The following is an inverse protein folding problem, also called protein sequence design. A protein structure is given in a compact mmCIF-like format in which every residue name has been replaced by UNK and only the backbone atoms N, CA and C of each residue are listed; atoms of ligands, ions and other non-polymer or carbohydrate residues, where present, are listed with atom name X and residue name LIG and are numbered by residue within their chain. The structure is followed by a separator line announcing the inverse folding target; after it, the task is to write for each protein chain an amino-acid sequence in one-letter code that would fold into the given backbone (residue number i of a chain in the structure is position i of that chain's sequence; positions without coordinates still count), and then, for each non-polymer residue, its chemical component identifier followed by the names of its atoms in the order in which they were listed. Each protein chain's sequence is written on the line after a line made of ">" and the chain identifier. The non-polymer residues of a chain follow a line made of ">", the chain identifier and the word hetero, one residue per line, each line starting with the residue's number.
data_IF_785326350520
#
_entry.id   IF_785326350520
#
_cell.length_a   1.000
_cell.length_b   1.000
_cell.length_c   1.000
_cell.angle_alpha   90.00
_cell.angle_beta   90.00
_cell.angle_gamma   90.00
#
_symmetry.space_group_name_H-M   'P 1'
#
loop_
_entity.id
_entity.type
_entity.pdbx_description
1 polymer ?
#
# COMPACT_ATOMS: atom_id res chain seq x y z
N UNK A 1 16.57 -3.39 -10.84
CA UNK A 1 15.42 -2.73 -10.28
C UNK A 1 14.21 -2.31 -10.93
N UNK A 2 14.08 -1.48 -11.77
CA UNK A 2 13.11 -0.46 -12.42
C UNK A 2 12.44 -1.55 -13.55
N UNK A 3 13.71 -1.75 -14.63
CA UNK A 3 12.93 -2.42 -15.77
C UNK A 3 12.44 -3.67 -15.26
N UNK A 4 13.02 -4.59 -14.53
CA UNK A 4 12.39 -5.69 -14.34
C UNK A 4 10.75 -5.51 -13.49
N UNK A 5 10.73 -4.45 -12.61
CA UNK A 5 9.45 -4.54 -11.88
C UNK A 5 8.33 -3.34 -12.45
N UNK A 6 8.75 -2.79 -13.49
CA UNK A 6 8.28 -1.80 -14.08
C UNK A 6 7.13 -0.60 -13.19
N UNK A 7 8.40 -0.26 -12.16
CA UNK A 7 8.48 0.83 -11.47
C UNK A 7 9.34 1.96 -11.78
N UNK A 8 8.76 3.49 -12.06
CA UNK A 8 9.40 4.39 -12.71
C UNK A 8 10.71 4.38 -12.15
N UNK A 9 12.10 5.01 -12.83
CA UNK A 9 13.20 5.48 -12.69
C UNK A 9 13.05 6.79 -11.50
N UNK A 10 13.99 6.68 -11.05
CA UNK A 10 14.28 8.10 -9.92
C UNK A 10 14.66 9.04 -10.92
N UNK A 11 14.46 10.19 -10.74
CA UNK A 11 14.64 10.96 -11.65
C UNK A 11 16.10 11.28 -12.16
N UNK A 12 16.81 11.82 -13.36
CA UNK A 12 17.83 10.87 -13.82
C UNK A 12 18.92 12.23 -13.67
N UNK A 13 19.92 11.82 -13.38
CA UNK A 13 21.24 12.68 -12.80
C UNK A 13 20.99 13.15 -10.82
N UNK A 14 20.87 11.91 -10.07
CA UNK A 14 20.51 11.65 -8.90
C UNK A 14 22.15 12.85 -8.53
N UNK A 15 21.91 13.66 -7.21
CA UNK A 15 22.56 14.27 -6.59
C UNK A 15 23.45 13.17 -5.21
N UNK A 16 24.05 12.26 -4.58
CA UNK A 16 23.83 11.74 -3.52
C UNK A 16 25.03 11.89 -2.56
N UNK A 17 24.46 12.33 -1.67
CA UNK A 17 25.48 12.40 -1.08
C UNK A 17 26.21 11.36 0.16
N UNK A 18 27.40 10.75 0.51
CA UNK A 18 27.65 9.50 1.13
C UNK A 18 28.00 10.21 2.18
N UNK A 19 27.94 10.29 4.20
CA UNK A 19 28.28 10.47 4.65
C UNK A 19 28.78 9.24 5.82
N UNK A 20 30.20 9.36 6.30
CA UNK A 20 30.59 8.30 6.44
C UNK A 20 30.46 7.88 8.50
N UNK A 21 30.19 8.87 8.87
CA UNK A 21 30.04 9.56 10.41
C UNK A 21 28.35 9.43 10.86
N UNK A 22 27.62 9.59 9.77
CA UNK A 22 25.93 9.73 10.41
C UNK A 22 25.08 8.46 9.61
N UNK A 23 24.83 8.10 11.23
CA UNK A 23 23.63 7.25 11.00
C UNK A 23 21.95 7.13 10.36
N UNK A 24 21.80 8.37 9.59
CA UNK A 24 20.56 8.51 8.87
C UNK A 24 21.03 8.61 7.79
N UNK A 25 19.64 8.87 7.39
CA UNK A 25 19.58 8.57 5.47
C UNK A 25 18.52 9.64 5.16
N UNK A 26 18.29 9.95 4.14
CA UNK A 26 17.11 11.47 3.67
C UNK A 26 16.37 11.29 2.04
N UNK A 27 15.58 11.58 1.45
CA UNK A 27 16.02 11.67 0.15
C UNK A 27 14.72 13.01 0.42
N UNK A 28 15.23 14.37 0.66
CA UNK A 28 14.79 15.63 0.14
C UNK A 28 14.59 16.16 -1.03
N UNK A 29 15.44 15.65 -2.10
CA UNK A 29 14.85 15.95 -3.35
C UNK A 29 14.95 17.25 -3.94
N UNK A 30 16.07 17.86 -2.47
CA UNK A 30 16.26 20.10 -2.19
C UNK A 30 16.05 19.98 -3.72
N UNK A 31 17.06 19.81 -5.00
CA UNK A 31 17.52 20.48 -5.76
C UNK A 31 16.18 20.80 -6.92
N UNK A 32 15.23 19.31 -6.70
CA UNK A 32 13.93 19.52 -7.73
C UNK A 32 13.16 19.69 -7.37
N UNK A 33 12.91 20.38 -5.74
CA UNK A 33 10.96 21.12 -5.78
C UNK A 33 11.54 22.76 -5.97
N UNK A 34 10.41 22.95 -6.82
CA UNK A 34 9.96 23.89 -7.12
C UNK A 34 8.65 24.95 -6.79
N UNK A 35 7.97 23.83 -6.24
CA UNK A 35 6.97 24.33 -5.30
C UNK A 35 7.34 24.82 -3.69
N UNK A 36 6.18 26.23 -3.61
CA UNK A 36 6.61 26.47 -1.87
C UNK A 36 6.75 25.23 -1.32
N UNK A 37 7.69 25.36 -0.34
CA UNK A 37 7.74 24.51 1.03
C UNK A 37 6.71 25.50 2.11
N UNK A 38 5.87 24.56 2.97
CA UNK A 38 4.94 25.37 3.66
C UNK A 38 5.71 26.08 5.25
N UNK A 39 6.04 27.04 4.99
CA UNK A 39 6.60 27.87 6.47
C UNK A 39 6.12 27.97 7.78
N UNK A 40 6.34 26.87 8.43
CA UNK A 40 5.49 27.33 9.86
C UNK A 40 6.71 27.65 11.00
N UNK A 41 7.07 28.80 11.32
CA UNK A 41 8.36 29.96 11.97
C UNK A 41 10.09 29.41 11.54
N UNK A 42 10.49 30.22 12.18
CA UNK A 42 12.10 30.30 12.04
C UNK A 42 12.80 29.11 12.96
N UNK A 43 12.48 28.33 13.21
CA UNK A 43 13.08 27.32 14.09
C UNK A 43 13.07 25.85 13.11
N UNK A 44 12.21 25.89 12.47
CA UNK A 44 11.96 24.89 11.51
C UNK A 44 12.93 23.92 10.50
N UNK A 45 13.65 25.07 9.36
CA UNK A 45 14.00 25.36 8.69
C UNK A 45 15.94 25.04 9.21
N UNK A 46 15.93 25.64 10.27
CA UNK A 46 17.55 25.23 11.23
C UNK A 46 17.65 24.20 11.79
N UNK A 47 16.74 23.30 12.14
CA UNK A 47 16.57 22.32 12.98
C UNK A 47 16.67 21.00 11.79
N UNK A 48 15.84 21.43 10.65
CA UNK A 48 15.79 20.49 9.26
C UNK A 48 17.39 20.01 8.49
N UNK A 49 17.73 21.56 8.28
CA UNK A 49 19.42 22.09 7.76
C UNK A 49 20.04 21.28 8.69
N UNK A 50 19.93 21.49 10.09
CA UNK A 50 21.00 20.98 11.15
C UNK A 50 21.30 19.39 11.28
N UNK A 51 19.43 18.92 11.17
CA UNK A 51 19.33 17.25 10.90
C UNK A 51 19.71 16.72 9.85
N UNK A 52 20.15 16.95 8.71
CA UNK A 52 20.57 16.80 7.59
C UNK A 52 22.08 17.24 7.32
N UNK A 53 22.55 17.85 8.54
CA UNK A 53 24.47 17.94 8.40
C UNK A 53 24.47 19.18 8.12
N UNK A 54 24.02 20.34 7.15
CA UNK A 54 24.36 21.79 6.95
C UNK A 54 24.89 21.87 7.80
N UNK A 55 24.31 22.66 8.77
CA UNK A 55 24.41 23.79 9.85
C UNK A 55 23.47 24.88 9.23
N UNK A 56 23.58 26.38 9.87
CA UNK A 56 22.51 27.30 9.72
C UNK A 56 23.09 27.90 8.48
N UNK A 57 22.31 27.40 7.19
CA UNK A 57 22.23 27.85 5.78
C UNK A 57 21.02 28.88 6.02
N UNK A 58 20.40 30.09 6.48
CA UNK A 58 20.34 31.32 6.50
C UNK A 58 19.74 31.16 4.93
N UNK A 59 18.17 31.48 4.72
CA UNK A 59 18.10 32.50 3.82
C UNK A 59 17.71 31.00 2.31
N UNK A 60 16.62 30.78 2.22
CA UNK A 60 15.87 30.78 0.73
C UNK A 60 16.76 30.41 -0.33
N UNK A 61 16.43 29.10 -0.51
CA UNK A 61 16.61 28.43 -1.59
C UNK A 61 16.77 29.21 -3.10
N UNK A 62 18.50 30.05 -3.23
CA UNK A 62 18.56 30.78 -4.13
C UNK A 62 19.05 29.91 -5.49
N UNK A 63 18.67 30.32 -6.48
CA UNK A 63 18.53 29.30 -7.67
C UNK A 63 19.75 28.77 -7.64
N UNK A 64 21.01 29.77 -7.70
CA UNK A 64 22.72 29.06 -7.24
C UNK A 64 22.27 27.84 -6.71
N UNK A 65 21.98 27.73 -5.01
CA UNK A 65 21.73 27.09 -4.02
C UNK A 65 21.45 25.34 -4.22
N UNK A 66 20.47 25.38 -5.38
CA UNK A 66 19.71 24.56 -5.67
C UNK A 66 20.90 23.50 -6.60
N UNK A 67 21.80 23.71 -7.37
CA UNK A 67 22.58 23.18 -7.77
C UNK A 67 23.61 21.88 -6.98
N UNK A 68 23.93 22.50 -5.65
CA UNK A 68 24.41 21.68 -5.12
C UNK A 68 23.94 21.10 -3.83
N UNK A 69 22.51 21.34 -3.75
CA UNK A 69 21.86 21.03 -2.36
C UNK A 69 22.00 18.74 -3.32
N UNK A 70 21.86 18.12 -2.37
CA UNK A 70 21.76 16.39 -2.67
C UNK A 70 20.18 16.55 -2.71
N UNK A 71 19.85 15.36 -3.74
CA UNK A 71 18.49 14.90 -3.97
C UNK A 71 18.22 13.81 -2.69
N UNK A 72 19.20 13.02 -2.44
CA UNK A 72 19.93 11.98 -1.43
C UNK A 72 20.82 12.33 -0.75
N UNK A 73 20.55 11.69 0.88
CA UNK A 73 21.88 11.56 1.73
C UNK A 73 21.68 10.42 2.20
N UNK A 74 23.00 9.67 2.01
CA UNK A 74 22.91 8.30 3.00
C UNK A 74 24.01 8.41 4.42
N UNK A 75 23.46 8.14 5.02
CA UNK A 75 24.49 7.45 6.32
C UNK A 75 25.19 5.99 6.50
N UNK A 76 26.29 6.27 6.61
CA UNK A 76 26.95 4.79 6.67
C UNK A 76 27.78 4.38 7.92
N UNK A 77 27.12 5.54 9.36
CA UNK A 77 28.00 5.16 10.47
C UNK A 77 27.57 3.93 11.34
N UNK A 78 28.67 2.96 11.03
CA UNK A 78 27.72 1.90 11.98
C UNK A 78 27.14 0.93 11.42
N UNK A 79 26.69 1.18 10.26
CA UNK A 79 25.82 0.31 9.76
C UNK A 79 26.65 -1.28 8.94
N UNK A 80 25.79 -2.45 9.14
CA UNK A 80 26.09 -3.16 8.61
C UNK A 80 25.68 -3.08 6.80
N UNK A 81 26.52 -3.67 5.91
CA UNK A 81 26.38 -3.80 4.52
C UNK A 81 24.96 -4.29 4.05
N UNK A 82 24.24 -4.64 4.73
CA UNK A 82 22.93 -5.51 4.71
C UNK A 82 21.93 -4.34 4.88
N UNK A 83 22.88 -3.57 6.20
CA UNK A 83 21.85 -2.20 6.65
C UNK A 83 21.77 -0.86 5.77
N UNK A 84 22.98 -1.05 4.84
CA UNK A 84 23.22 0.27 3.69
C UNK A 84 22.50 -0.01 2.67
N UNK A 85 22.36 -1.26 2.45
CA UNK A 85 21.96 -1.96 1.05
C UNK A 85 20.20 -1.23 1.46
N UNK A 86 19.28 -1.90 2.46
CA UNK A 86 18.44 -1.62 2.87
C UNK A 86 18.00 0.02 3.05
N UNK A 87 18.87 0.60 3.22
CA UNK A 87 18.83 2.55 3.91
C UNK A 87 18.62 3.04 2.09
N UNK A 88 19.49 2.27 1.52
CA UNK A 88 19.71 2.50 -0.24
C UNK A 88 18.36 2.44 -0.75
N UNK A 89 17.99 1.35 -0.97
CA UNK A 89 16.89 0.95 -1.66
C UNK A 89 15.73 1.96 -0.70
N UNK A 90 15.29 1.69 0.53
CA UNK A 90 14.47 3.07 0.81
C UNK A 90 14.48 4.13 0.55
N UNK A 91 15.90 5.17 0.32
CA UNK A 91 15.85 6.54 -0.11
C UNK A 91 15.44 6.26 -1.41
N UNK A 92 16.44 5.11 -2.20
CA UNK A 92 15.90 5.28 -4.07
C UNK A 92 13.85 4.98 -4.59
N UNK A 93 13.40 4.67 -3.17
CA UNK A 93 12.04 4.04 -3.31
C UNK A 93 11.28 5.58 -2.95
N UNK A 94 11.83 6.53 -2.06
CA UNK A 94 11.41 7.74 -2.29
C UNK A 94 11.47 8.36 -3.39
N UNK A 95 12.81 8.16 -3.57
CA UNK A 95 13.01 9.29 -5.27
C UNK A 95 12.30 8.87 -6.46
N UNK A 96 11.66 7.34 -6.32
CA UNK A 96 11.40 6.59 -7.44
C UNK A 96 9.92 7.18 -7.33
N UNK A 97 9.39 7.51 -6.05
CA UNK A 97 8.01 8.19 -5.66
C UNK A 97 7.74 9.85 -6.08
N UNK A 98 8.73 10.63 -6.38
CA UNK A 98 9.39 12.05 -6.64
C UNK A 98 8.66 11.47 -7.95
N UNK A 99 9.76 10.76 -8.70
CA UNK A 99 8.85 10.85 -10.26
C UNK A 99 7.48 10.21 -10.78
N UNK A 100 6.80 9.86 -9.78
CA UNK A 100 5.32 9.80 -9.75
C UNK A 100 4.54 10.97 -9.58
N UNK A 101 4.94 11.20 -8.79
CA UNK A 101 3.97 12.71 -8.04
C UNK A 101 4.53 13.67 -8.34
N UNK A 102 6.03 14.39 -8.63
CA UNK A 102 6.44 15.48 -8.61
C UNK A 102 6.44 16.20 -7.36
N UNK A 103 6.79 17.68 -7.70
CA UNK A 103 7.12 18.64 -6.87
C UNK A 103 6.30 18.95 -5.67
N UNK A 104 5.32 19.25 -6.54
CA UNK A 104 3.85 19.82 -5.66
C UNK A 104 3.51 19.32 -4.41
N UNK A 105 3.53 17.56 -4.75
CA UNK A 105 3.43 16.64 -3.51
C UNK A 105 4.89 16.50 -2.20
N UNK A 106 5.39 16.52 -2.89
CA UNK A 106 6.94 16.54 -2.05
C UNK A 106 7.19 17.58 -1.57
N UNK A 107 6.77 18.93 -1.72
CA UNK A 107 6.97 20.37 -1.04
C UNK A 107 5.90 19.80 -0.28
N UNK A 108 4.71 19.08 -0.20
CA UNK A 108 4.10 18.62 1.12
C UNK A 108 4.72 18.16 2.33
N UNK A 109 5.21 17.38 1.63
CA UNK A 109 5.78 16.29 2.37
C UNK A 109 7.35 16.96 3.19
N UNK A 110 7.92 17.40 2.44
CA UNK A 110 8.91 18.09 3.34
C UNK A 110 8.49 18.96 4.01
N UNK A 111 7.35 19.60 3.77
CA UNK A 111 6.85 20.45 4.81
C UNK A 111 6.79 20.11 6.07
N UNK A 112 6.14 19.11 6.23
CA UNK A 112 5.78 17.92 7.18
C UNK A 112 6.77 17.55 8.24
N UNK A 113 7.76 16.87 7.08
CA UNK A 113 8.94 17.01 8.27
C UNK A 113 9.75 18.17 8.89
N UNK A 114 9.83 18.81 8.47
CA UNK A 114 10.16 20.07 9.09
C UNK A 114 9.62 21.11 9.83
N UNK A 115 8.26 20.70 9.98
CA UNK A 115 7.19 21.34 11.27
C UNK A 115 7.51 20.68 12.22
N UNK A 116 7.44 19.08 12.12
CA UNK A 116 7.25 18.34 13.37
C UNK A 116 8.17 17.59 13.48
N UNK A 117 9.47 17.45 12.88
CA UNK A 117 10.68 16.84 13.14
C UNK A 117 10.87 14.98 12.59
N UNK A 118 11.88 15.08 12.36
CA UNK A 118 12.08 13.65 12.08
C UNK A 118 10.72 12.50 12.21
N UNK A 119 10.20 12.97 11.22
CA UNK A 119 8.67 12.12 10.97
C UNK A 119 7.45 12.52 11.67
N UNK A 120 7.55 13.32 12.97
CA UNK A 120 6.51 13.89 13.76
C UNK A 120 5.89 12.53 14.46
N UNK A 121 4.65 12.75 15.01
CA UNK A 121 4.04 11.20 15.81
C UNK A 121 3.05 11.15 15.39
N UNK A 122 2.67 11.03 13.85
CA UNK A 122 1.34 10.74 13.24
C UNK A 122 0.31 12.06 13.23
N UNK A 123 0.56 13.13 13.83
CA UNK A 123 -0.34 14.31 14.04
C UNK A 123 -0.16 15.05 13.19
N UNK A 124 -1.48 16.34 13.46
CA UNK A 124 -1.21 17.37 12.51
C UNK A 124 -1.21 17.45 10.46
N UNK A 125 -0.52 18.57 9.56
CA UNK A 125 -1.10 18.68 8.34
C UNK A 125 -0.22 17.92 7.43
N UNK A 126 -0.81 17.01 6.80
CA UNK A 126 -0.16 16.30 5.98
C UNK A 126 0.83 14.83 7.16
N UNK A 127 0.36 14.65 8.01
CA UNK A 127 1.14 13.50 8.77
C UNK A 127 0.71 12.41 7.79
N UNK A 128 -0.26 11.79 7.32
CA UNK A 128 -0.58 10.49 6.13
C UNK A 128 0.23 10.67 5.04
N UNK A 129 0.01 11.35 4.51
CA UNK A 129 1.01 11.95 3.46
C UNK A 129 2.57 11.67 3.26
N UNK A 130 3.03 11.82 4.60
CA UNK A 130 4.33 11.63 5.44
C UNK A 130 3.77 10.09 5.64
N UNK A 131 2.70 9.19 6.20
CA UNK A 131 3.01 8.06 6.47
C UNK A 131 2.68 7.24 5.68
N UNK A 132 2.50 7.53 4.23
CA UNK A 132 2.08 6.65 3.03
C UNK A 132 3.43 6.58 2.12
N UNK A 133 4.23 7.87 2.06
CA UNK A 133 5.47 7.72 1.69
C UNK A 133 6.58 7.13 2.79
N UNK A 134 6.58 7.23 3.63
CA UNK A 134 7.21 6.12 4.45
C UNK A 134 7.12 4.88 4.54
N UNK A 135 5.80 4.29 4.59
CA UNK A 135 5.49 3.08 3.90
C UNK A 135 5.79 2.30 3.30
N UNK A 136 6.01 3.14 1.96
CA UNK A 136 6.48 2.51 0.59
C UNK A 136 8.33 2.76 1.09
N UNK A 137 8.67 4.01 1.62
CA UNK A 137 10.43 3.58 1.62
C UNK A 137 10.39 2.63 2.60
N UNK A 138 9.96 2.34 3.61
CA UNK A 138 10.55 1.13 4.76
C UNK A 138 10.34 -0.53 4.04
N UNK A 139 8.91 -0.29 3.60
CA UNK A 139 8.74 -1.69 2.74
C UNK A 139 9.58 -2.22 2.04
N UNK A 140 9.99 -1.35 0.60
CA UNK A 140 10.62 -0.98 -0.51
C UNK A 140 11.98 -1.79 -0.32
N UNK A 141 13.09 -0.87 1.00
CA UNK A 141 14.28 -1.12 1.76
C UNK A 141 14.20 -2.42 2.43
N UNK A 142 13.03 -2.92 3.11
CA UNK A 142 13.13 -4.21 3.58
C UNK A 142 13.35 -5.08 2.82
N UNK A 143 12.39 -4.95 1.65
CA UNK A 143 11.79 -6.15 0.71
C UNK A 143 12.93 -6.56 -0.34
N UNK A 144 13.48 -5.40 -0.64
CA UNK A 144 14.99 -5.38 -1.64
C UNK A 144 15.95 -6.40 -0.69
N UNK A 145 16.32 -6.10 0.67
CA UNK A 145 17.10 -6.57 1.40
C UNK A 145 16.54 -8.01 1.66
N UNK A 146 15.61 -8.44 1.65
CA UNK A 146 15.05 -9.59 1.94
C UNK A 146 15.33 -10.54 0.94
N UNK A 147 14.68 -10.01 -0.85
CA UNK A 147 15.09 -10.38 -2.09
C UNK A 147 16.71 -10.58 -2.02
N UNK A 148 17.71 -10.48 -1.49
CA UNK A 148 19.01 -10.19 -2.05
C UNK A 148 19.89 -11.04 -0.94
N UNK A 149 19.24 -11.27 0.34
CA UNK A 149 20.25 -11.96 1.80
C UNK A 149 19.35 -12.93 1.83
N UNK A 150 18.65 -13.27 1.50
CA UNK A 150 17.15 -14.72 1.75
C UNK A 150 17.21 -14.65 0.52
N UNK A 151 17.08 -14.80 -0.48
CA UNK A 151 16.55 -15.26 -2.11
C UNK A 151 16.31 -17.18 -2.21
N UNK A 152 15.97 -17.48 -0.82
CA UNK A 152 15.00 -18.67 -1.17
C UNK A 152 13.97 -18.68 -0.08
N UNK A 153 14.22 -17.75 0.53
CA UNK A 153 12.77 -17.32 1.71
C UNK A 153 12.10 -16.41 0.78
N UNK A 154 10.77 -17.18 2.04
CA UNK A 154 9.34 -16.30 1.46
C UNK A 154 9.82 -15.29 2.92
N UNK A 155 8.79 -14.22 2.60
CA UNK A 155 8.92 -13.20 3.41
C UNK A 155 8.59 -13.03 4.82
N UNK A 156 9.19 -13.09 5.79
CA UNK A 156 8.86 -13.25 7.22
C UNK A 156 7.83 -12.65 7.51
N UNK A 157 8.11 -12.20 8.67
CA UNK A 157 7.16 -11.07 9.57
C UNK A 157 7.98 -9.74 9.42
N UNK A 158 7.74 -8.75 9.53
CA UNK A 158 8.37 -7.46 9.12
C UNK A 158 8.58 -7.49 10.82
N UNK A 159 10.17 -6.79 10.14
CA UNK A 159 10.79 -6.60 11.27
C UNK A 159 10.57 -5.24 12.17
N UNK A 160 9.75 -5.87 13.68
CA UNK A 160 9.73 -4.51 14.29
C UNK A 160 10.49 -3.02 14.53
N UNK A 161 9.21 -2.39 13.92
CA UNK A 161 9.54 -0.88 13.48
C UNK A 161 8.45 -0.24 14.28
N UNK A 162 8.61 0.11 16.25
CA UNK A 162 7.59 0.78 17.20
C UNK A 162 7.61 2.47 16.85
N UNK A 163 7.21 2.84 15.49
CA UNK A 163 6.54 3.62 14.90
C UNK A 163 5.42 4.31 14.68
N UNK A 164 4.28 5.38 14.77
CA UNK A 164 2.97 5.54 13.67
C UNK A 164 3.48 4.85 12.54
N UNK A 165 4.41 4.80 11.78
CA UNK A 165 4.44 4.48 10.47
C UNK A 165 3.73 2.93 10.34
N UNK A 166 3.23 2.89 9.45
CA UNK A 166 2.47 1.47 8.90
C UNK A 166 3.48 0.77 7.88
N UNK A 167 4.68 0.24 7.75
CA UNK A 167 5.06 -0.20 6.48
C UNK A 167 4.54 -1.73 6.49
N UNK A 168 4.48 -2.49 7.71
CA UNK A 168 3.50 -3.39 7.49
C UNK A 168 2.64 -3.59 6.72
N UNK A 169 2.14 -2.66 6.29
CA UNK A 169 0.37 -2.63 5.60
C UNK A 169 0.93 -2.69 4.16
N UNK A 170 2.48 -2.43 3.51
CA UNK A 170 2.85 -2.73 1.76
C UNK A 170 3.32 -4.17 2.36
N UNK A 171 4.31 -4.39 2.89
CA UNK A 171 4.79 -5.71 3.23
C UNK A 171 3.58 -6.63 3.33
N UNK A 172 2.63 -6.74 4.12
CA UNK A 172 1.72 -8.01 4.05
C UNK A 172 0.87 -8.27 2.57
N UNK A 173 0.76 -6.90 2.22
CA UNK A 173 0.06 -6.94 1.04
C UNK A 173 1.11 -7.74 -0.36
N UNK A 174 2.27 -7.78 0.07
CA UNK A 174 3.34 -8.07 -0.86
C UNK A 174 3.73 -9.79 -0.11
N UNK A 175 3.65 -9.87 0.45
CA UNK A 175 3.74 -11.19 1.54
C UNK A 175 3.07 -12.08 1.10
N UNK A 176 1.62 -11.40 1.47
CA UNK A 176 0.46 -12.60 1.38
C UNK A 176 -0.03 -12.14 -0.58
N UNK A 177 0.41 -11.69 -1.06
CA UNK A 177 0.15 -11.87 -2.54
C UNK A 177 -1.05 -11.17 -3.20
N UNK A 178 -1.26 -10.39 -2.19
CA UNK A 178 -2.81 -9.43 -2.30
C UNK A 178 -2.51 -8.37 -3.54
N UNK A 179 -1.40 -7.61 -3.58
CA UNK A 179 -0.99 -6.75 -4.54
C UNK A 179 0.87 -6.89 -4.83
N UNK A 180 1.39 -6.97 -5.81
CA UNK A 180 2.62 -6.72 -6.15
C UNK A 180 3.23 -5.43 -6.17
N UNK A 181 5.06 -5.04 -5.70
CA UNK A 181 5.55 -4.03 -5.82
C UNK A 181 4.96 -3.02 -6.88
N UNK A 182 4.92 -3.33 -8.20
CA UNK A 182 4.22 -2.41 -9.14
C UNK A 182 3.21 -2.38 -9.16
N UNK A 183 1.72 -3.13 -8.41
CA UNK A 183 0.19 -2.70 -8.39
C UNK A 183 0.38 -1.70 -7.35
N UNK A 184 1.09 -1.70 -5.94
CA UNK A 184 1.22 -0.63 -4.80
C UNK A 184 1.73 0.31 -5.05
N UNK A 185 2.95 0.83 -5.76
CA UNK A 185 3.85 1.80 -6.83
C UNK A 185 2.23 2.28 -7.65
N UNK A 186 1.46 1.97 -8.37
CA UNK A 186 0.77 2.74 -9.71
C UNK A 186 -0.38 3.10 -8.80
N UNK A 187 -0.74 2.86 -7.21
CA UNK A 187 -1.41 3.59 -6.76
C UNK A 187 -0.73 4.82 -5.71
N UNK A 188 0.71 4.91 -5.63
CA UNK A 188 1.16 6.22 -4.77
C UNK A 188 1.58 7.18 -5.72
N UNK A 189 0.57 7.63 -6.73
CA UNK A 189 -0.22 9.14 -7.61
C UNK A 189 -0.45 10.32 -6.82
N UNK A 190 -0.06 11.07 -7.55
CA UNK A 190 -0.73 12.22 -6.96
C UNK A 190 -2.15 12.47 -6.62
N UNK A 191 -2.80 13.31 -5.39
CA UNK A 191 -3.50 13.38 -4.44
C UNK A 191 -3.98 12.41 -3.53
N UNK A 192 -2.99 11.18 -3.62
CA UNK A 192 -3.44 10.15 -2.57
C UNK A 192 -2.54 10.20 -1.34
N UNK A 193 -3.17 11.45 -0.59
CA UNK A 193 -2.20 12.18 0.96
C UNK A 193 -2.93 11.49 1.83
N UNK A 194 -3.96 10.93 2.04
CA UNK A 194 -4.37 9.91 2.81
C UNK A 194 -4.70 8.62 2.85
N UNK A 195 -4.61 8.10 4.35
CA UNK A 195 -4.77 6.27 4.36
C UNK A 195 -6.03 5.73 3.10
N UNK A 196 -6.72 6.80 3.16
CA UNK A 196 -8.55 6.59 2.84
C UNK A 196 -8.63 6.83 1.13
N UNK A 197 -7.67 7.31 1.04
CA UNK A 197 -7.80 8.25 -0.62
C UNK A 197 -6.51 6.93 -1.08
N UNK A 198 -5.38 6.47 -0.39
CA UNK A 198 -4.86 5.70 -0.96
C UNK A 198 -5.35 3.80 -1.52
N UNK A 199 -6.68 3.44 0.12
CA UNK A 199 -7.35 2.32 -0.41
C UNK A 199 -8.52 2.58 -0.98
N UNK A 200 -8.88 3.71 -1.49
CA UNK A 200 -9.90 3.99 -2.44
C UNK A 200 -9.48 4.11 -3.69
N UNK A 201 -8.05 4.32 -3.89
CA UNK A 201 -7.17 4.19 -5.25
C UNK A 201 -6.77 2.84 -5.27
N UNK A 202 -6.54 1.86 -4.33
CA UNK A 202 -6.30 0.51 -4.49
C UNK A 202 -7.97 0.06 -4.86
N UNK A 203 -8.98 0.16 -4.25
CA UNK A 203 -9.99 -0.30 -4.55
C UNK A 203 -10.57 -0.13 -6.12
N UNK A 204 -9.94 0.87 -6.01
CA UNK A 204 -10.43 1.85 -8.20
C UNK A 204 -9.60 0.67 -8.77
N UNK A 205 -8.65 0.07 -8.48
CA UNK A 205 -7.81 -0.01 -9.44
C UNK A 205 -7.40 -1.83 -8.92
N UNK A 206 -7.70 -2.13 -8.32
CA UNK A 206 -7.54 -4.15 -8.21
C UNK A 206 -9.39 -3.98 -7.06
N UNK A 207 -10.67 -4.05 -7.53
CA UNK A 207 -11.50 -3.74 -6.87
C UNK A 207 -12.40 -5.13 -6.36
N UNK A 208 -11.34 -6.52 -7.24
CA UNK A 208 -11.88 -7.82 -6.76
C UNK A 208 -10.83 -8.45 -5.29
N UNK A 209 -9.87 -7.30 -4.94
CA UNK A 209 -8.71 -7.33 -3.55
C UNK A 209 -9.48 -6.68 -2.62
N UNK A 210 -10.58 -6.21 -2.64
CA UNK A 210 -10.61 -4.97 -1.82
C UNK A 210 -11.03 -5.61 -0.10
N UNK A 211 -11.43 -7.07 -0.17
CA UNK A 211 -11.35 -7.43 1.11
C UNK A 211 -10.11 -7.86 1.45
N UNK A 212 -9.54 -8.09 1.13
CA UNK A 212 -7.64 -8.45 1.07
C UNK A 212 -6.82 -7.38 1.69
N UNK A 213 -7.15 -6.09 1.03
CA UNK A 213 -6.83 -4.67 0.71
C UNK A 213 -7.44 -4.19 2.39
N UNK A 214 -8.68 -3.98 2.29
CA UNK A 214 -9.05 -3.76 3.60
C UNK A 214 -8.30 -4.68 5.39
N UNK A 215 -8.06 -5.80 4.71
CA UNK A 215 -7.95 -6.51 6.08
C UNK A 215 -6.13 -6.26 6.40
N UNK A 216 -5.66 -5.93 5.51
CA UNK A 216 -4.38 -5.59 5.82
C UNK A 216 -4.18 -4.06 6.07
N UNK A 217 -4.97 -3.31 5.89
CA UNK A 217 -4.71 -1.93 6.81
C UNK A 217 -5.38 -2.19 8.22
N UNK A 218 -6.67 -3.04 8.01
CA UNK A 218 -7.30 -3.02 9.49
C UNK A 218 -6.48 -3.51 10.73
N UNK A 219 -5.48 -5.09 10.22
CA UNK A 219 -4.76 -5.70 10.68
C UNK A 219 -3.80 -5.03 11.49
N UNK A 220 -3.35 -3.35 10.75
CA UNK A 220 -2.15 -2.58 11.10
C UNK A 220 -2.59 -1.66 11.85
N UNK A 221 -3.59 -1.49 12.01
CA UNK A 221 -4.12 -0.21 13.21
C UNK A 221 -4.45 0.64 12.03
N UNK A 222 -5.37 0.70 10.83
CA UNK A 222 -6.15 1.81 9.47
C UNK A 222 -7.05 1.30 9.70
N UNK A 223 -8.08 1.87 10.31
CA UNK A 223 -9.47 1.44 9.65
C UNK A 223 -9.86 2.76 8.79
N UNK A 224 -9.67 2.07 6.95
CA UNK A 224 -10.50 2.87 6.42
C UNK A 224 -11.91 3.33 5.88
N UNK A 225 -12.00 4.57 5.89
CA UNK A 225 -13.68 5.07 6.23
C UNK A 225 -13.89 5.43 4.34
N UNK A 226 -14.06 4.14 3.49
CA UNK A 226 -14.15 4.51 2.26
C UNK A 226 -14.84 3.36 1.82
N UNK A 227 -15.57 3.53 1.07
CA UNK A 227 -17.41 2.62 0.84
C UNK A 227 -16.68 1.24 -0.37
N UNK A 228 -16.41 0.16 0.17
CA UNK A 228 -15.89 -0.69 -0.93
C UNK A 228 -16.95 -0.81 -2.29
N UNK A 229 -15.65 -1.26 -3.12
CA UNK A 229 -16.82 -1.30 -4.57
C UNK A 229 -17.84 -2.45 -4.48
N UNK A 230 -19.12 -1.97 -5.14
CA UNK A 230 -19.73 -2.86 -5.77
C UNK A 230 -19.10 -4.25 -7.16
N UNK A 231 -18.34 -5.01 -6.38
CA UNK A 231 -18.18 -6.04 -7.57
C UNK A 231 -18.83 -7.16 -7.77
N UNK A 232 -20.05 -7.32 -7.23
CA UNK A 232 -20.66 -8.74 -7.17
C UNK A 232 -19.87 -9.20 -6.36
N UNK A 233 -20.67 -10.54 -6.52
CA UNK A 233 -20.17 -11.80 -6.16
C UNK A 233 -18.96 -12.35 -6.87
N UNK A 234 -17.64 -12.19 -7.06
CA UNK A 234 -16.94 -12.68 -8.05
C UNK A 234 -16.53 -14.26 -7.58
N UNK A 235 -16.77 -15.22 -6.07
CA UNK A 235 -16.34 -16.23 -5.92
C UNK A 235 -17.13 -17.36 -6.44
N UNK A 236 -18.94 -16.71 -6.75
CA UNK A 236 -19.72 -17.72 -7.56
C UNK A 236 -19.82 -17.00 -9.17
N UNK A 237 -20.15 -18.03 -10.15
CA UNK A 237 -20.19 -18.39 -11.45
C UNK A 237 -21.59 -18.38 -11.74
N UNK A 238 -22.71 -19.09 -10.56
CA UNK A 238 -23.62 -19.58 -10.61
C UNK A 238 -24.61 -19.02 -9.70
N UNK A 239 -25.71 -18.52 -10.16
CA UNK A 239 -27.03 -17.26 -9.47
C UNK A 239 -28.15 -18.38 -9.33
N UNK A 240 -28.66 -18.89 -8.35
CA UNK A 240 -29.87 -19.89 -8.32
C UNK A 240 -30.50 -18.59 -6.75
N UNK A 241 -30.84 -17.63 -7.42
CA UNK A 241 -31.72 -16.43 -6.36
C UNK A 241 -33.23 -16.54 -6.78
N UNK A 242 -34.31 -15.88 -5.75
CA UNK A 242 -35.52 -15.30 -5.77
C UNK A 242 -36.34 -16.36 -6.80
N UNK A 243 -35.98 -17.66 -6.37
CA UNK A 243 -37.31 -18.93 -6.21
C UNK A 243 -37.65 -19.60 -6.10
N UNK A 244 -39.24 -20.07 -6.21
CA UNK A 244 -40.04 -21.31 -5.84
C UNK A 244 -39.77 -22.44 -6.90
N UNK A 245 -39.24 -23.53 -5.69
CA UNK A 245 -39.26 -24.71 -6.96
C UNK A 245 -40.16 -25.54 -6.36
N UNK A 246 -41.31 -25.81 -7.31
CA UNK A 246 -42.87 -26.83 -7.19
C UNK A 246 -42.80 -28.09 -8.33
N UNK A 247 -41.11 -27.84 -8.70
CA UNK A 247 -41.24 -29.10 -9.66
C UNK A 247 -39.77 -29.61 -9.85
N UNK A 248 -39.46 -31.09 -9.59
CA UNK A 248 -37.82 -31.17 -9.71
C UNK A 248 -37.07 -30.74 -10.52
N UNK A 249 -36.14 -30.12 -10.96
CA UNK A 249 -34.87 -29.30 -11.19
C UNK A 249 -33.52 -29.63 -11.07
N UNK A 250 -32.76 -29.60 -11.67
CA UNK A 250 -31.68 -29.70 -11.65
C UNK A 250 -30.62 -28.42 -11.94
N UNK A 251 -29.89 -27.87 -11.15
CA UNK A 251 -29.02 -26.63 -11.60
C UNK A 251 -27.74 -26.81 -11.70
N UNK A 252 -26.62 -26.45 -12.41
CA UNK A 252 -25.60 -26.82 -12.55
C UNK A 252 -24.53 -25.62 -12.87
N UNK A 253 -23.21 -25.19 -12.30
CA UNK A 253 -22.49 -24.34 -12.17
C UNK A 253 -21.06 -24.76 -11.59
N UNK A 254 -20.12 -23.95 -11.59
CA UNK A 254 -18.79 -24.39 -10.88
C UNK A 254 -19.29 -23.66 -9.61
N UNK A 255 -18.95 -22.91 -9.38
CA UNK A 255 -19.49 -22.15 -7.78
C UNK A 255 -20.74 -21.42 -7.86
N UNK A 256 -21.86 -22.23 -6.59
CA UNK A 256 -23.16 -22.05 -7.07
C UNK A 256 -23.26 -21.14 -5.99
N UNK A 257 -24.29 -19.69 -6.15
CA UNK A 257 -24.41 -18.90 -5.04
C UNK A 257 -26.10 -19.26 -4.64
N UNK A 258 -26.89 -19.17 -3.89
CA UNK A 258 -28.15 -19.39 -3.43
C UNK A 258 -28.73 -18.26 -2.77
N UNK A 259 -29.82 -17.52 -2.91
CA UNK A 259 -30.31 -17.02 -2.07
C UNK A 259 -32.26 -17.05 -2.44
N UNK A 260 -33.13 -16.98 -1.24
CA UNK A 260 -34.42 -16.55 -1.33
C UNK A 260 -34.87 -17.45 -2.27
N UNK A 261 -34.83 -19.13 -1.56
CA UNK A 261 -34.86 -20.18 -2.43
C UNK A 261 -36.00 -21.30 -1.27
N UNK A 262 -37.28 -21.56 -2.43
CA UNK A 262 -38.24 -22.29 -1.34
C UNK A 262 -38.48 -23.57 -2.27
N UNK A 263 -38.57 -24.36 -2.02
CA UNK A 263 -38.67 -26.43 -2.89
C UNK A 263 -39.75 -26.47 -1.91
N UNK A 264 -41.41 -26.77 -2.90
CA UNK A 264 -42.23 -27.21 -2.47
C UNK A 264 -43.10 -28.42 -3.11
N UNK A 265 -43.92 -28.43 -2.72
CA UNK A 265 -44.51 -29.54 -3.74
C UNK A 265 -44.32 -31.21 -4.16
N UNK A 266 -43.50 -31.63 -2.81
CA UNK A 266 -42.91 -32.90 -3.13
C UNK A 266 -41.67 -32.57 -4.13
N UNK A 267 -41.05 -31.68 -4.66
CA UNK A 267 -40.40 -31.42 -5.52
C UNK A 267 -39.05 -31.72 -5.30
N UNK A 268 -38.17 -32.74 -6.16
CA UNK A 268 -36.46 -32.21 -5.69
C UNK A 268 -35.69 -31.37 -6.39
N UNK A 269 -34.64 -30.18 -6.02
CA UNK A 269 -33.95 -29.58 -6.02
C UNK A 269 -32.37 -29.62 -5.66
N UNK A 270 -32.00 -30.33 -7.47
CA UNK A 270 -30.97 -30.63 -7.33
C UNK A 270 -29.76 -29.43 -7.83
N UNK A 271 -28.74 -29.63 -6.53
CA UNK A 271 -27.53 -28.46 -7.68
C UNK A 271 -26.55 -29.33 -7.90
N UNK A 272 -25.74 -29.41 -8.76
CA UNK A 272 -24.42 -29.53 -9.32
C UNK A 272 -23.74 -28.75 -9.50
N UNK A 273 -22.53 -28.66 -8.48
CA UNK A 273 -21.42 -27.91 -8.39
C UNK A 273 -20.28 -28.54 -8.85
N UNK A 274 -19.13 -28.20 -9.85
CA UNK A 274 -18.12 -28.84 -9.97
C UNK A 274 -17.02 -28.13 -8.65
N UNK A 275 -17.22 -27.14 -7.91
CA UNK A 275 -16.31 -26.96 -7.06
C UNK A 275 -17.32 -26.40 -5.63
N UNK A 276 -17.99 -25.78 -5.78
CA UNK A 276 -18.45 -25.26 -4.35
C UNK A 276 -20.28 -24.85 -4.65
N UNK A 277 -21.16 -24.77 -3.47
CA UNK A 277 -22.45 -24.45 -3.02
C UNK A 277 -22.35 -23.58 -1.92
N UNK A 278 -22.88 -22.55 -1.94
CA UNK A 278 -23.12 -21.66 -0.85
C UNK A 278 -24.65 -21.51 -0.57
N UNK A 279 -24.84 -21.82 0.58
CA UNK A 279 -26.63 -21.68 0.80
C UNK A 279 -26.33 -20.16 1.48
N UNK A 280 -27.29 -19.06 1.10
CA UNK A 280 -27.44 -17.75 1.76
C UNK A 280 -29.50 -17.92 2.49
N UNK A 281 -29.39 -17.50 3.65
CA UNK A 281 -30.84 -17.04 3.64
C UNK A 281 -31.81 -15.98 3.25
N UNK A 282 -32.94 -16.19 3.04
CA UNK A 282 -33.42 -17.46 4.07
C UNK A 282 -33.71 -18.26 2.34
N UNK A 283 -33.51 -19.87 2.77
CA UNK A 283 -33.66 -20.60 2.20
C UNK A 283 -34.66 -21.68 2.65
N UNK A 284 -35.31 -22.86 2.22
CA UNK A 284 -36.79 -22.94 3.17
C UNK A 284 -36.89 -24.39 2.02
N UNK A 285 -37.12 -26.00 2.61
CA UNK A 285 -37.46 -26.89 2.28
C UNK A 285 -39.02 -27.74 2.50
N UNK A 286 -39.83 -26.86 2.18
CA UNK A 286 -41.22 -27.80 2.83
C UNK A 286 -41.44 -29.28 2.95
N UNK A 287 -42.27 -29.69 3.43
CA UNK A 287 -42.92 -30.93 4.15
C UNK A 287 -42.93 -31.38 2.32
N UNK A 288 -41.83 -33.10 2.23
CA UNK A 288 -42.38 -34.29 1.10
C UNK A 288 -41.24 -33.31 0.06
N UNK A 289 -40.60 -32.48 0.07
CA UNK A 289 -39.59 -31.52 -1.05
C UNK A 289 -38.50 -32.12 -0.42
N UNK A 290 -37.06 -32.19 -1.35
CA UNK A 290 -35.87 -32.65 -1.33
C UNK A 290 -35.24 -31.53 -1.66
N UNK A 291 -33.97 -31.74 -1.07
CA UNK A 291 -32.60 -31.23 -1.89
C UNK A 291 -31.63 -31.98 -1.85
N UNK A 292 -30.70 -32.42 -3.14
CA UNK A 292 -29.57 -33.09 -3.40
C UNK A 292 -28.61 -31.97 -3.71
N UNK A 293 -27.42 -32.19 -3.43
CA UNK A 293 -26.07 -31.42 -3.44
C UNK A 293 -24.86 -32.49 -4.01
N UNK A 294 -24.22 -32.41 -5.15
CA UNK A 294 -22.96 -32.59 -5.50
C UNK A 294 -22.06 -31.82 -5.99
N UNK A 295 -20.92 -31.82 -5.29
CA UNK A 295 -19.90 -31.02 -6.13
C UNK A 295 -18.94 -31.74 -6.19
N UNK A 296 -17.93 -31.32 -7.41
CA UNK A 296 -16.98 -32.48 -8.23
C UNK A 296 -15.92 -32.38 -7.27
N UNK A 297 -15.03 -33.69 -7.30
CA UNK A 297 -13.90 -34.24 -6.60
C UNK A 297 -12.46 -32.80 -6.76
#
# INVERSE_FOLDING_TARGET
>A
MYEETGIAKPPRNLKIWVFKRWTTSSTPMLRRIVHPIGYNGNSSWKNFFINIGYGTLATVLNQMLKKVLPDITIGTGGHSYRKVYDVVNHELSHASHFSQVGSAHWAKYISYIMTYGSYGNGTGKNAELCGVGEMWGYSMGHIRAYEKYNPSGLLDDYPDVHTWLKPHVFWDLQKDKVLTKKQIYDCLVVGVDTYDRLVAKMYEKYPEKADEIEKAFTDNGITPNVPKPDTGDLTHDAFYTDKTVSSSFVFSGNNILTRNVTVTNSAKLTFRANKSVTINSPFAINQGAQLEMTCGN
#
